data_IF_849287544877
#
_entry.id   IF_849287544877
#
_cell.length_a   1.000
_cell.length_b   1.000
_cell.length_c   1.000
_cell.angle_alpha   90.00
_cell.angle_beta   90.00
_cell.angle_gamma   90.00
#
_symmetry.space_group_name_H-M   'P 1'
#
loop_
_entity.id
_entity.type
_entity.pdbx_description
1 polymer ?
#
# COMPACT_ATOMS: atom_id res chain seq x y z
N UNK A 1 -13.86 -42.12 11.69
CA UNK A 1 -13.13 -41.17 12.60
C UNK A 1 -12.94 -39.98 11.25
N UNK A 2 -13.28 -38.73 12.40
CA UNK A 2 -12.79 -37.44 11.34
C UNK A 2 -11.43 -37.04 11.03
N UNK A 3 -10.75 -37.26 10.20
CA UNK A 3 -9.40 -36.64 9.99
C UNK A 3 -9.21 -35.06 9.97
N UNK A 4 -8.46 -34.86 11.29
CA UNK A 4 -8.71 -33.53 11.64
C UNK A 4 -7.49 -32.67 10.92
N UNK A 5 -7.95 -31.78 9.76
CA UNK A 5 -6.83 -31.46 8.69
C UNK A 5 -6.29 -30.84 9.80
N UNK A 6 -4.43 -30.61 10.11
CA UNK A 6 -3.46 -30.27 11.01
C UNK A 6 -3.06 -28.99 10.39
N UNK A 7 -4.05 -28.05 9.91
CA UNK A 7 -3.61 -26.86 9.50
C UNK A 7 -5.25 -25.86 9.44
N UNK A 8 -6.42 -26.24 9.91
CA UNK A 8 -7.47 -25.32 10.88
C UNK A 8 -7.62 -24.79 11.61
N UNK A 9 -6.47 -23.32 11.19
CA UNK A 9 -6.76 -22.17 11.97
C UNK A 9 -7.64 -21.16 12.29
N UNK A 10 -8.90 -21.46 12.05
CA UNK A 10 -10.51 -21.40 12.24
C UNK A 10 -10.76 -20.01 11.29
N UNK A 11 -10.08 -19.95 10.53
CA UNK A 11 -10.30 -19.09 9.09
C UNK A 11 -11.30 -19.26 8.22
N UNK A 12 -12.23 -19.93 8.36
CA UNK A 12 -13.39 -20.76 7.46
C UNK A 12 -13.74 -19.81 6.37
N UNK A 13 -13.84 -18.79 5.81
CA UNK A 13 -14.79 -17.38 4.89
C UNK A 13 -13.66 -17.23 4.01
N UNK A 14 -13.70 -17.03 2.86
CA UNK A 14 -12.99 -16.17 1.76
C UNK A 14 -13.26 -14.30 1.87
N UNK A 15 -12.54 -13.09 1.88
CA UNK A 15 -12.56 -12.43 1.77
C UNK A 15 -13.98 -11.78 0.80
N UNK A 16 -14.64 -10.49 0.67
CA UNK A 16 -15.13 -10.18 -0.11
C UNK A 16 -14.62 -9.85 -1.66
N UNK A 17 -14.98 -10.27 -2.79
CA UNK A 17 -14.40 -10.04 -3.64
C UNK A 17 -15.22 -9.11 -4.82
N UNK A 18 -15.37 -8.00 -4.01
CA UNK A 18 -16.41 -7.15 -4.72
C UNK A 18 -15.93 -6.39 -6.13
N UNK A 19 -14.60 -7.03 -6.86
CA UNK A 19 -14.23 -6.15 -8.35
C UNK A 19 -15.14 -7.37 -8.99
N UNK A 20 -15.37 -8.86 -8.59
CA UNK A 20 -15.58 -9.83 -9.49
C UNK A 20 -16.99 -9.49 -10.20
N UNK A 21 -18.11 -8.99 -9.43
CA UNK A 21 -19.26 -8.53 -9.93
C UNK A 21 -19.07 -6.94 -10.96
N UNK A 22 -18.27 -5.87 -10.53
CA UNK A 22 -17.91 -5.13 -11.88
C UNK A 22 -17.37 -5.85 -12.98
N UNK A 23 -15.93 -6.78 -13.09
CA UNK A 23 -15.29 -7.20 -13.89
C UNK A 23 -16.72 -7.50 -14.70
N UNK A 24 -17.50 -8.81 -14.30
CA UNK A 24 -18.51 -9.34 -14.65
C UNK A 24 -19.78 -8.25 -15.51
N UNK A 25 -19.44 -6.95 -15.20
CA UNK A 25 -20.81 -5.96 -16.19
C UNK A 25 -19.99 -5.89 -17.22
N UNK A 26 -18.89 -5.65 -16.86
CA UNK A 26 -17.71 -5.26 -18.51
C UNK A 26 -17.59 -6.11 -19.11
N UNK A 27 -17.59 -7.67 -18.88
CA UNK A 27 -17.70 -8.75 -19.73
C UNK A 27 -19.10 -9.01 -20.60
N UNK A 28 -20.61 -8.33 -19.75
CA UNK A 28 -21.57 -8.12 -20.85
C UNK A 28 -21.41 -7.19 -21.46
N UNK A 29 -20.71 -5.89 -21.36
CA UNK A 29 -20.64 -4.79 -21.79
C UNK A 29 -20.00 -5.02 -23.56
N UNK A 30 -18.57 -5.63 -23.21
CA UNK A 30 -17.81 -6.22 -24.11
C UNK A 30 -17.83 -7.17 -25.12
N UNK A 31 -19.52 -8.12 -24.67
CA UNK A 31 -19.71 -8.75 -25.35
C UNK A 31 -21.01 -8.39 -26.34
N UNK A 32 -21.56 -7.36 -25.88
CA UNK A 32 -22.78 -6.33 -27.05
C UNK A 32 -22.59 -6.53 -28.52
N UNK A 33 -23.54 -7.13 -28.89
CA UNK A 33 -23.23 -7.48 -30.52
C UNK A 33 -23.27 -5.99 -31.47
N UNK A 34 -24.09 -4.77 -30.41
CA UNK A 34 -23.83 -3.40 -31.06
C UNK A 34 -22.43 -3.04 -30.80
N UNK A 35 -22.62 -2.63 -29.42
CA UNK A 35 -21.26 -2.29 -28.67
C UNK A 35 -19.71 -2.43 -28.66
N UNK A 36 -19.84 -3.90 -28.17
CA UNK A 36 -18.97 -4.36 -27.63
C UNK A 36 -17.60 -5.35 -28.67
N UNK A 37 -16.49 -5.57 -28.27
CA UNK A 37 -15.49 -5.76 -28.72
C UNK A 37 -15.91 -6.39 -30.37
N UNK A 38 -15.27 -6.17 -31.31
CA UNK A 38 -15.23 -6.88 -32.73
C UNK A 38 -14.89 -8.70 -32.49
N UNK A 39 -15.66 -9.24 -33.26
CA UNK A 39 -15.49 -10.62 -33.20
C UNK A 39 -15.00 -11.28 -34.59
N UNK A 40 -13.92 -11.63 -34.81
CA UNK A 40 -13.93 -12.30 -36.12
C UNK A 40 -13.36 -14.08 -36.14
N UNK A 41 -13.24 -14.55 -37.16
CA UNK A 41 -13.37 -15.99 -37.17
C UNK A 41 -11.78 -16.27 -37.25
N UNK A 42 -11.51 -17.22 -36.27
CA UNK A 42 -10.24 -18.10 -36.27
C UNK A 42 -9.98 -18.86 -37.52
N UNK A 43 -9.27 -18.83 -38.25
CA UNK A 43 -8.61 -19.67 -39.25
C UNK A 43 -7.74 -21.04 -38.86
N UNK A 44 -8.12 -22.31 -38.71
CA UNK A 44 -6.83 -23.13 -38.61
C UNK A 44 -7.23 -24.07 -39.99
N UNK A 45 -5.76 -24.62 -40.25
CA UNK A 45 -5.52 -25.04 -41.10
C UNK A 45 -6.66 -26.16 -41.84
N UNK A 46 -7.81 -26.86 -40.86
CA UNK A 46 -8.55 -27.58 -41.12
C UNK A 46 -9.92 -27.08 -40.88
N UNK A 47 -9.93 -26.10 -40.00
CA UNK A 47 -11.43 -25.66 -39.47
C UNK A 47 -11.24 -24.20 -39.36
N UNK A 48 -12.16 -23.95 -39.15
CA UNK A 48 -13.10 -21.79 -39.28
C UNK A 48 -13.59 -22.13 -37.52
N UNK A 49 -13.23 -21.26 -36.53
CA UNK A 49 -13.75 -21.41 -35.39
C UNK A 49 -14.13 -19.67 -35.28
N UNK A 50 -15.08 -19.75 -34.64
CA UNK A 50 -15.74 -18.24 -34.49
C UNK A 50 -15.22 -17.54 -33.72
N UNK A 51 -15.78 -16.17 -33.27
CA UNK A 51 -15.77 -15.39 -32.29
C UNK A 51 -14.65 -15.31 -31.05
N UNK A 52 -13.69 -14.97 -32.32
CA UNK A 52 -11.82 -15.06 -31.55
C UNK A 52 -12.11 -13.00 -31.63
N UNK A 53 -11.45 -12.38 -30.58
CA UNK A 53 -10.97 -11.26 -30.23
C UNK A 53 -9.69 -11.01 -30.86
N UNK A 54 -9.25 -9.74 -31.31
CA UNK A 54 -7.63 -9.41 -31.13
C UNK A 54 -7.29 -8.82 -29.37
N UNK A 55 -6.82 -8.35 -29.08
CA UNK A 55 -5.86 -8.07 -28.13
C UNK A 55 -5.69 -6.05 -28.44
N UNK A 56 -5.03 -5.99 -29.42
CA UNK A 56 -5.61 -4.12 -29.84
C UNK A 56 -6.99 -4.37 -29.77
N UNK A 57 -8.00 -5.08 -30.32
CA UNK A 57 -9.69 -4.61 -30.24
C UNK A 57 -9.99 -4.22 -28.92
N UNK A 58 -9.08 -5.41 -27.89
CA UNK A 58 -10.01 -5.03 -26.64
C UNK A 58 -9.43 -4.32 -26.15
N UNK A 59 -7.92 -3.50 -25.85
CA UNK A 59 -7.58 -2.36 -25.22
C UNK A 59 -8.06 -0.89 -25.70
N UNK A 60 -8.42 -1.15 -26.92
CA UNK A 60 -8.84 0.06 -27.73
C UNK A 60 -10.48 0.54 -27.04
N UNK A 61 -11.33 -0.82 -26.94
CA UNK A 61 -12.35 -0.91 -26.92
C UNK A 61 -11.96 -0.30 -25.31
N UNK A 62 -11.61 -0.79 -24.31
CA UNK A 62 -11.51 -0.24 -23.00
C UNK A 62 -11.05 1.33 -22.65
N UNK A 63 -9.75 1.34 -23.38
CA UNK A 63 -9.81 2.92 -23.48
C UNK A 63 -10.70 3.71 -23.79
N UNK A 64 -11.41 3.33 -25.31
CA UNK A 64 -12.42 4.67 -25.30
C UNK A 64 -13.71 4.58 -24.62
N UNK A 65 -14.14 3.26 -23.97
CA UNK A 65 -14.91 2.91 -22.57
C UNK A 65 -14.86 3.72 -21.16
N UNK A 66 -13.84 4.21 -20.76
CA UNK A 66 -13.26 4.78 -19.40
C UNK A 66 -12.80 6.35 -20.03
N UNK A 67 -12.45 6.13 -20.62
CA UNK A 67 -11.84 7.95 -21.84
C UNK A 67 -10.36 7.96 -20.69
N UNK A 68 -9.63 6.67 -20.54
CA UNK A 68 -8.52 6.44 -20.01
C UNK A 68 -7.64 5.99 -21.24
N UNK A 69 -5.99 6.37 -20.33
CA UNK A 69 -4.87 5.86 -21.36
C UNK A 69 -4.70 4.47 -21.73
N UNK A 70 -3.69 4.49 -22.82
CA UNK A 70 -3.33 3.52 -23.36
C UNK A 70 -2.72 2.23 -22.82
N UNK A 71 -2.17 2.79 -21.64
CA UNK A 71 -1.20 1.56 -20.78
C UNK A 71 -2.26 1.67 -19.33
N UNK A 72 -3.39 2.24 -19.22
CA UNK A 72 -4.35 1.69 -18.03
C UNK A 72 -5.26 0.84 -18.49
N UNK A 73 -5.62 0.76 -19.94
CA UNK A 73 -6.49 0.33 -21.12
C UNK A 73 -5.49 -1.35 -20.52
N UNK A 74 -4.17 -1.71 -21.39
CA UNK A 74 -3.57 -2.73 -21.26
C UNK A 74 -3.22 -3.51 -19.85
N UNK A 75 -3.29 -2.05 -18.77
CA UNK A 75 -3.12 -2.81 -17.75
C UNK A 75 -4.67 -3.46 -16.87
N UNK A 76 -6.19 -3.14 -17.02
CA UNK A 76 -6.80 -3.11 -16.89
C UNK A 76 -7.11 -4.58 -18.36
N UNK A 77 -7.03 -4.66 -19.39
CA UNK A 77 -6.87 -5.87 -20.53
C UNK A 77 -5.84 -7.17 -19.73
N UNK A 78 -5.05 -6.61 -19.46
CA UNK A 78 -4.29 -7.71 -18.68
C UNK A 78 -4.65 -8.57 -17.22
N UNK A 79 -5.72 -7.40 -16.33
CA UNK A 79 -6.28 -8.10 -15.39
C UNK A 79 -7.09 -9.21 -15.96
N UNK A 80 -8.07 -8.78 -16.55
CA UNK A 80 -9.05 -9.66 -17.40
C UNK A 80 -8.41 -11.09 -17.46
N UNK A 81 -7.13 -10.72 -18.47
CA UNK A 81 -6.57 -12.15 -18.86
C UNK A 81 -6.72 -13.26 -17.66
N UNK A 82 -5.50 -12.25 -16.52
CA UNK A 82 -4.99 -12.76 -15.46
C UNK A 82 -6.37 -13.41 -14.58
N UNK A 83 -7.41 -12.90 -14.40
CA UNK A 83 -8.28 -13.78 -13.78
C UNK A 83 -9.06 -14.46 -14.71
N UNK A 84 -8.84 -14.71 -15.92
CA UNK A 84 -9.86 -15.93 -17.01
C UNK A 84 -10.71 -15.22 -17.30
N UNK A 85 -11.55 -14.07 -17.28
CA UNK A 85 -12.67 -13.89 -17.82
C UNK A 85 -12.46 -13.67 -19.35
N UNK A 86 -11.02 -13.51 -19.59
CA UNK A 86 -10.48 -13.43 -21.26
C UNK A 86 -9.00 -14.66 -21.34
N UNK A 87 -8.99 -14.90 -22.61
CA UNK A 87 -7.61 -16.10 -22.23
C UNK A 87 -7.30 -16.17 -23.57
N UNK A 88 -5.77 -15.89 -23.64
CA UNK A 88 -5.32 -15.91 -25.07
C UNK A 88 -5.30 -17.87 -26.03
N UNK A 89 -5.43 -17.34 -27.07
CA UNK A 89 -5.27 -19.06 -27.82
C UNK A 89 -3.87 -19.30 -28.60
N UNK A 90 -2.86 -18.89 -27.92
CA UNK A 90 -1.48 -18.71 -28.60
C UNK A 90 -0.54 -18.24 -26.42
N UNK A 91 0.29 -18.83 -26.33
CA UNK A 91 0.96 -19.02 -25.74
C UNK A 91 0.48 -18.76 -24.20
N UNK A 92 -0.57 -19.43 -23.81
CA UNK A 92 -1.66 -20.13 -22.64
C UNK A 92 -0.75 -19.71 -21.45
N UNK A 93 0.87 -19.65 -20.98
CA UNK A 93 1.42 -19.32 -19.86
C UNK A 93 1.21 -17.72 -19.73
N UNK A 94 1.85 -17.17 -20.92
CA UNK A 94 1.56 -15.81 -20.22
C UNK A 94 0.11 -15.09 -19.97
N UNK A 95 -0.09 -14.72 -19.00
CA UNK A 95 -1.00 -14.36 -18.83
C UNK A 95 -1.72 -12.87 -18.68
N UNK A 96 -1.29 -12.09 -19.83
CA UNK A 96 -1.05 -10.91 -20.03
C UNK A 96 -1.51 -10.57 -21.43
N UNK A 97 -1.91 -9.55 -21.54
CA UNK A 97 -2.81 -9.18 -23.12
C UNK A 97 -1.16 -8.44 -24.01
N UNK A 98 -1.73 -8.65 -24.82
CA UNK A 98 -0.69 -8.07 -26.13
C UNK A 98 -1.30 -7.24 -26.63
N UNK A 99 -1.35 -5.78 -26.98
CA UNK A 99 -2.02 -4.78 -27.74
C UNK A 99 -1.58 -5.39 -29.31
N UNK A 100 -1.78 -6.54 -29.52
CA UNK A 100 -1.67 -6.38 -31.14
C UNK A 100 -2.97 -7.52 -31.70
N UNK A 101 -2.02 -8.39 -33.10
CA UNK A 101 -3.02 -9.37 -33.77
C UNK A 101 -3.44 -10.66 -33.04
N UNK A 102 -2.82 -10.69 -31.80
CA UNK A 102 -3.18 -11.93 -31.17
C UNK A 102 -4.36 -12.37 -30.70
N UNK A 103 -4.59 -13.62 -30.94
CA UNK A 103 -6.11 -13.63 -30.64
C UNK A 103 -6.47 -14.12 -29.12
N UNK A 104 -7.51 -13.69 -28.96
CA UNK A 104 -8.35 -14.07 -27.00
C UNK A 104 -9.52 -15.14 -27.53
N UNK A 105 -9.90 -15.22 -26.60
CA UNK A 105 -11.61 -15.12 -25.96
C UNK A 105 -11.94 -15.01 -25.01
N UNK A 106 -13.01 -14.77 -25.06
CA UNK A 106 -14.04 -14.71 -23.65
C UNK A 106 -14.08 -16.10 -23.57
N UNK A 107 -14.27 -16.17 -21.80
CA UNK A 107 -14.24 -17.05 -20.85
C UNK A 107 -16.18 -17.50 -20.66
N UNK A 108 -16.58 -18.41 -20.73
CA UNK A 108 -17.55 -18.97 -20.53
C UNK A 108 -18.18 -18.69 -19.09
N UNK A 109 -19.08 -18.30 -18.49
CA UNK A 109 -19.52 -17.45 -17.35
C UNK A 109 -19.34 -18.53 -16.41
N UNK A 110 -19.78 -19.94 -16.64
CA UNK A 110 -19.04 -21.55 -15.55
C UNK A 110 -17.69 -21.40 -15.64
N UNK A 111 -17.17 -20.86 -15.77
CA UNK A 111 -15.77 -21.14 -15.51
C UNK A 111 -15.07 -19.48 -15.07
N UNK A 112 -15.77 -18.40 -14.85
CA UNK A 112 -15.73 -17.28 -13.99
C UNK A 112 -15.54 -17.47 -12.59
N UNK A 113 -14.40 -16.48 -12.12
CA UNK A 113 -14.10 -16.76 -10.77
C UNK A 113 -15.20 -16.73 -10.01
N UNK A 114 -15.82 -17.68 -8.99
CA UNK A 114 -16.84 -17.34 -7.38
C UNK A 114 -16.23 -16.58 -6.58
N UNK A 115 -16.63 -15.91 -5.67
CA UNK A 115 -16.35 -15.20 -4.47
C UNK A 115 -16.62 -16.56 -3.37
N UNK A 116 -17.74 -17.42 -3.46
CA UNK A 116 -18.35 -18.10 -2.48
C UNK A 116 -17.13 -19.65 -2.44
N UNK A 117 -17.48 -20.52 -3.74
CA UNK A 117 -17.10 -21.38 -4.18
C UNK A 117 -14.90 -21.54 -4.31
N UNK A 118 -15.01 -22.47 -3.93
CA UNK A 118 -13.68 -22.67 -3.69
C UNK A 118 -13.55 -24.18 -4.97
N UNK A 119 -12.42 -23.82 -5.77
CA UNK A 119 -12.29 -24.91 -6.88
C UNK A 119 -11.61 -26.73 -6.60
N UNK A 120 -13.03 -27.36 -6.66
CA UNK A 120 -12.17 -28.66 -5.52
C UNK A 120 -11.26 -29.28 -6.13
N UNK A 121 -10.33 -29.97 -5.18
CA UNK A 121 -9.46 -30.48 -5.87
C UNK A 121 -9.76 -32.06 -6.19
N UNK A 122 -11.03 -32.43 -5.94
CA UNK A 122 -12.07 -33.48 -6.85
C UNK A 122 -11.68 -33.14 -7.86
N UNK A 123 -12.67 -31.85 -8.69
CA UNK A 123 -12.83 -31.92 -10.16
C UNK A 123 -11.09 -31.42 -10.81
N UNK A 124 -10.39 -31.36 -10.06
CA UNK A 124 -8.67 -30.56 -10.63
C UNK A 124 -8.21 -32.16 -10.91
N UNK A 125 -8.13 -33.12 -9.71
CA UNK A 125 -7.87 -34.31 -10.09
C UNK A 125 -8.64 -35.20 -11.18
N UNK A 126 -9.82 -35.07 -11.52
CA UNK A 126 -10.56 -35.24 -12.95
C UNK A 126 -9.72 -34.95 -14.37
N UNK A 127 -9.84 -33.16 -14.15
CA UNK A 127 -9.79 -32.52 -15.30
C UNK A 127 -8.09 -33.62 -15.33
N UNK A 128 -6.93 -33.22 -14.24
CA UNK A 128 -5.51 -33.73 -14.36
C UNK A 128 -5.56 -36.14 -15.45
N UNK A 129 -6.62 -36.45 -14.40
CA UNK A 129 -7.06 -37.90 -14.83
C UNK A 129 -7.04 -37.90 -16.33
N UNK A 130 -7.93 -36.97 -16.85
CA UNK A 130 -9.04 -36.99 -18.46
C UNK A 130 -7.92 -36.82 -19.59
N UNK A 131 -6.47 -35.98 -19.18
CA UNK A 131 -5.34 -34.94 -20.03
C UNK A 131 -4.45 -36.44 -20.26
N UNK A 132 -4.41 -37.42 -19.20
CA UNK A 132 -3.58 -38.27 -18.94
C UNK A 132 -4.05 -39.60 -19.82
N UNK A 133 -5.40 -39.76 -19.74
CA UNK A 133 -6.01 -40.52 -20.66
C UNK A 133 -6.10 -40.59 -22.08
N UNK A 134 -6.13 -39.19 -22.12
CA UNK A 134 -5.80 -38.58 -23.63
C UNK A 134 -4.79 -38.98 -24.32
N UNK A 135 -3.73 -38.72 -23.90
CA UNK A 135 -2.50 -38.66 -24.42
C UNK A 135 -1.33 -39.15 -23.11
N UNK A 136 -1.00 -40.49 -22.49
CA UNK A 136 0.07 -40.72 -21.92
C UNK A 136 1.03 -39.31 -21.75
N UNK A 137 1.71 -38.94 -20.44
CA UNK A 137 3.06 -38.11 -20.44
C UNK A 137 2.54 -36.37 -20.98
N UNK A 138 1.68 -35.85 -21.36
CA UNK A 138 1.32 -34.78 -21.91
C UNK A 138 0.56 -33.89 -20.47
N UNK A 139 0.84 -34.00 -19.00
CA UNK A 139 1.22 -33.78 -17.92
C UNK A 139 2.74 -32.60 -17.58
N UNK A 140 2.62 -31.51 -17.59
CA UNK A 140 3.57 -30.62 -17.50
C UNK A 140 4.38 -31.18 -16.26
N UNK A 141 5.42 -30.42 -15.49
CA UNK A 141 6.08 -31.32 -14.32
C UNK A 141 5.38 -31.29 -13.03
N UNK A 142 4.86 -29.98 -13.09
CA UNK A 142 4.24 -29.20 -11.66
C UNK A 142 2.46 -29.65 -12.08
N UNK A 143 2.17 -30.13 -12.98
CA UNK A 143 0.56 -31.05 -12.76
C UNK A 143 1.04 -32.65 -13.11
N UNK A 144 1.88 -33.14 -12.85
CA UNK A 144 2.52 -34.65 -12.70
C UNK A 144 2.65 -34.51 -11.10
N UNK A 145 3.50 -33.51 -10.58
CA UNK A 145 3.70 -33.95 -9.25
C UNK A 145 2.43 -33.32 -8.26
N UNK A 146 1.52 -32.59 -9.02
CA UNK A 146 0.36 -32.23 -8.16
C UNK A 146 -1.19 -33.69 -8.22
N UNK A 147 -0.90 -34.22 -9.80
CA UNK A 147 -1.49 -35.51 -9.92
C UNK A 147 -0.84 -36.66 -8.99
N UNK A 148 0.24 -36.67 -8.82
CA UNK A 148 0.54 -38.31 -7.74
C UNK A 148 0.28 -37.51 -6.43
N UNK A 149 0.43 -36.19 -6.12
CA UNK A 149 -0.16 -35.86 -4.62
C UNK A 149 -1.42 -36.11 -4.56
N UNK A 150 -2.32 -35.35 -5.32
CA UNK A 150 -3.56 -35.93 -5.27
C UNK A 150 -4.31 -37.12 -5.35
N UNK A 151 -3.19 -38.38 -6.28
CA UNK A 151 -3.45 -39.25 -6.40
C UNK A 151 -3.19 -40.06 -4.84
N UNK A 152 -2.12 -39.91 -4.40
CA UNK A 152 -2.07 -39.77 -2.50
C UNK A 152 -2.83 -39.75 -1.61
N UNK A 153 -3.57 -38.59 -2.02
CA UNK A 153 -4.68 -37.96 -0.69
C UNK A 153 -5.56 -38.73 -1.32
N UNK A 154 -6.23 -38.54 -2.10
CA UNK A 154 -7.52 -38.64 -2.23
C UNK A 154 -7.94 -39.92 -3.01
N UNK A 155 -6.76 -41.36 -2.90
CA UNK A 155 -6.88 -42.53 -3.00
C UNK A 155 -8.79 -43.37 -2.81
N UNK A 156 -8.68 -43.12 -2.05
CA UNK A 156 -10.13 -43.54 -1.77
C UNK A 156 -11.24 -43.46 -2.31
N UNK A 157 -11.44 -42.26 -3.19
CA UNK A 157 -12.14 -41.60 -4.41
C UNK A 157 -11.82 -41.71 -5.84
N UNK A 158 -10.50 -42.20 -6.13
CA UNK A 158 -9.77 -42.62 -6.77
C UNK A 158 -10.54 -43.17 -8.45
N UNK A 159 -11.29 -44.30 -8.06
CA UNK A 159 -11.90 -44.98 -8.56
C UNK A 159 -13.13 -44.30 -9.42
N UNK A 160 -13.55 -43.22 -9.11
CA UNK A 160 -14.46 -42.43 -9.14
C UNK A 160 -14.14 -41.15 -9.86
N UNK A 161 -12.94 -41.05 -9.52
CA UNK A 161 -12.16 -39.72 -10.62
C UNK A 161 -11.87 -39.91 -12.14
N UNK A 162 -11.51 -41.02 -11.83
CA UNK A 162 -11.34 -42.02 -13.11
C UNK A 162 -12.52 -42.71 -14.04
N UNK A 163 -13.24 -43.11 -13.09
CA UNK A 163 -15.25 -43.20 -14.40
C UNK A 163 -15.05 -41.99 -14.44
N UNK A 164 -15.03 -41.15 -13.90
CA UNK A 164 -16.11 -39.21 -14.19
C UNK A 164 -14.91 -38.52 -15.29
N UNK A 165 -13.73 -39.08 -15.38
CA UNK A 165 -12.57 -39.03 -16.18
C UNK A 165 -12.81 -39.83 -17.85
N UNK A 166 -13.21 -40.64 -17.76
CA UNK A 166 -13.40 -41.68 -19.03
C UNK A 166 -15.04 -41.33 -19.24
N UNK A 167 -15.69 -41.16 -18.54
CA UNK A 167 -17.59 -40.56 -18.89
C UNK A 167 -17.07 -39.21 -19.77
N UNK A 168 -16.21 -38.34 -19.26
CA UNK A 168 -16.24 -36.91 -19.52
C UNK A 168 -15.60 -37.22 -21.38
N UNK A 169 -14.60 -38.01 -20.97
CA UNK A 169 -13.43 -38.10 -22.12
C UNK A 169 -14.68 -38.35 -23.18
N UNK A 170 -15.46 -39.76 -23.05
CA UNK A 170 -16.51 -40.15 -24.02
C UNK A 170 -17.51 -39.14 -24.60
N UNK A 171 -18.33 -38.89 -23.63
CA UNK A 171 -19.08 -37.58 -24.24
C UNK A 171 -18.66 -36.21 -25.15
N UNK A 172 -17.10 -36.06 -24.51
CA UNK A 172 -15.97 -35.18 -25.35
C UNK A 172 -15.95 -35.74 -27.04
N UNK A 173 -15.80 -36.94 -27.30
CA UNK A 173 -15.62 -37.90 -28.26
C UNK A 173 -17.35 -37.60 -29.36
N UNK A 174 -18.12 -37.21 -28.59
CA UNK A 174 -19.43 -37.39 -29.70
C UNK A 174 -19.42 -35.68 -30.02
N UNK A 175 -19.08 -34.60 -29.61
CA UNK A 175 -19.11 -33.21 -29.82
C UNK A 175 -17.94 -32.98 -31.28
N UNK A 176 -18.31 -31.95 -32.16
CA UNK A 176 -17.64 -31.82 -32.89
C UNK A 176 -16.35 -31.18 -33.37
N UNK A 177 -15.37 -31.69 -33.96
CA UNK A 177 -14.01 -31.28 -34.17
C UNK A 177 -13.57 -29.58 -32.96
N UNK A 178 -14.53 -28.60 -33.99
CA UNK A 178 -14.18 -27.07 -33.53
C UNK A 178 -14.69 -26.67 -31.83
N UNK A 179 -15.96 -27.73 -31.66
CA UNK A 179 -16.40 -27.47 -30.00
C UNK A 179 -15.57 -27.85 -29.26
N UNK A 180 -15.34 -29.00 -29.39
CA UNK A 180 -14.40 -29.67 -28.75
C UNK A 180 -12.90 -29.15 -27.98
N UNK A 181 -12.30 -28.34 -29.54
CA UNK A 181 -11.27 -27.75 -29.12
C UNK A 181 -11.63 -26.33 -28.51
N UNK A 182 -12.42 -25.48 -28.94
CA UNK A 182 -12.80 -24.33 -27.74
C UNK A 182 -13.20 -24.89 -26.03
N UNK A 183 -13.66 -26.35 -26.13
CA UNK A 183 -13.74 -26.65 -24.82
C UNK A 183 -12.71 -27.05 -24.48
N UNK A 184 -11.99 -27.88 -24.59
CA UNK A 184 -10.46 -28.36 -24.43
C UNK A 184 -9.97 -27.09 -23.66
N UNK A 185 -9.89 -26.23 -24.29
CA UNK A 185 -8.77 -24.52 -24.10
C UNK A 185 -9.70 -23.41 -23.06
N UNK A 186 -11.29 -23.49 -23.10
CA UNK A 186 -11.94 -23.09 -22.29
C UNK A 186 -11.55 -23.84 -20.69
N UNK A 187 -11.73 -24.96 -20.39
CA UNK A 187 -11.16 -25.71 -19.44
C UNK A 187 -9.73 -25.72 -18.63
N UNK A 188 -8.81 -25.18 -19.53
CA UNK A 188 -7.22 -25.15 -19.50
C UNK A 188 -6.93 -23.44 -18.98
N UNK A 189 -7.80 -23.03 -20.28
CA UNK A 189 -7.76 -21.31 -19.16
C UNK A 189 -8.41 -21.37 -17.66
N UNK A 190 -9.29 -22.03 -17.37
CA UNK A 190 -9.68 -21.83 -15.91
C UNK A 190 -8.56 -22.70 -14.93
N UNK A 191 -8.24 -23.64 -15.38
CA UNK A 191 -7.01 -24.10 -14.53
C UNK A 191 -5.91 -23.54 -14.09
N UNK A 192 -5.59 -22.84 -15.34
CA UNK A 192 -4.18 -22.03 -14.77
C UNK A 192 -4.64 -21.03 -14.17
N UNK A 193 -5.69 -20.53 -14.00
CA UNK A 193 -6.11 -19.23 -12.87
C UNK A 193 -6.77 -19.52 -11.64
N UNK A 194 -6.66 -21.04 -11.28
CA UNK A 194 -7.56 -21.40 -10.15
C UNK A 194 -6.19 -22.73 -9.23
N UNK A 195 -5.05 -22.91 -10.01
CA UNK A 195 -3.70 -23.48 -9.37
C UNK A 195 -2.64 -22.76 -9.54
N UNK A 196 -2.31 -21.84 -9.36
CA UNK A 196 -1.44 -21.10 -9.63
C UNK A 196 0.19 -21.05 -8.82
N UNK A 197 1.21 -21.06 -9.35
CA UNK A 197 2.15 -21.36 -7.50
C UNK A 197 2.05 -20.21 -6.83
N UNK A 198 2.08 -20.90 -5.31
CA UNK A 198 1.20 -20.12 -4.34
C UNK A 198 1.88 -19.36 -3.43
N UNK A 199 1.22 -18.40 -2.56
CA UNK A 199 1.42 -17.56 -1.70
C UNK A 199 0.25 -17.03 -1.04
N UNK A 200 0.26 -16.47 0.53
CA UNK A 200 -0.74 -16.47 1.29
C UNK A 200 -1.06 -15.29 2.32
N UNK A 201 -1.99 -15.19 2.63
CA UNK A 201 -2.10 -13.80 3.94
C UNK A 201 -3.60 -14.12 4.60
N UNK A 202 -4.08 -13.56 5.48
CA UNK A 202 -5.09 -13.31 6.25
C UNK A 202 -6.14 -12.73 6.08
N UNK A 203 -6.97 -11.67 6.96
CA UNK A 203 -7.07 -11.06 8.41
C UNK A 203 -8.26 -10.80 9.05
N UNK A 204 -8.08 -10.40 10.51
CA UNK A 204 -9.45 -9.68 11.06
C UNK A 204 -9.29 -8.48 11.01
N UNK A 205 -10.35 -7.67 11.89
CA UNK A 205 -11.27 -7.49 13.07
C UNK A 205 -12.41 -6.96 13.13
N UNK A 206 -13.07 -7.31 14.25
CA UNK A 206 -14.81 -6.33 14.15
C UNK A 206 -14.93 -5.70 15.71
N UNK A 207 -15.40 -4.96 16.03
CA UNK A 207 -16.52 -4.34 16.57
C UNK A 207 -17.26 -3.16 16.51
N UNK A 208 -18.29 -2.46 17.10
CA UNK A 208 -19.18 -1.60 17.02
C UNK A 208 -19.36 -0.89 17.75
N UNK A 209 -19.95 -1.44 19.04
CA UNK A 209 -21.26 -0.55 19.68
C UNK A 209 -20.68 0.34 20.89
N UNK A 210 -19.74 -0.06 21.62
CA UNK A 210 -19.06 0.75 22.29
C UNK A 210 -19.30 2.27 21.67
N UNK A 211 -18.31 2.69 20.06
CA UNK A 211 -18.43 3.38 19.59
C UNK A 211 -19.36 4.45 18.93
N UNK A 212 -20.33 3.71 19.26
CA UNK A 212 -21.31 5.06 18.56
C UNK A 212 -22.19 5.93 19.74
N UNK A 213 -22.32 5.47 21.03
CA UNK A 213 -22.44 5.91 22.68
C UNK A 213 -21.08 7.16 22.71
N UNK A 214 -19.67 7.11 22.31
CA UNK A 214 -18.58 7.86 22.21
C UNK A 214 -18.77 8.75 21.24
N UNK A 215 -19.13 8.47 20.27
CA UNK A 215 -19.31 9.35 19.19
C UNK A 215 -20.68 10.46 19.12
N UNK A 216 -21.62 10.18 20.20
CA UNK A 216 -22.86 11.41 19.97
C UNK A 216 -21.93 12.45 21.38
N UNK A 217 -20.81 11.92 22.46
CA UNK A 217 -20.54 13.37 23.30
C UNK A 217 -19.17 13.80 22.67
N UNK A 218 -18.88 13.96 21.57
CA UNK A 218 -17.90 14.32 20.97
C UNK A 218 -18.75 15.17 20.23
N UNK A 219 -18.36 16.79 20.23
CA UNK A 219 -18.31 18.21 19.80
C UNK A 219 -17.84 18.09 18.28
N UNK A 220 -19.03 18.52 17.22
CA UNK A 220 -18.44 19.03 16.28
C UNK A 220 -18.69 20.36 15.91
N UNK A 221 -17.90 20.17 14.65
CA UNK A 221 -17.95 21.94 13.84
C UNK A 221 -18.31 21.23 12.71
N UNK A 222 -18.67 22.93 11.75
CA UNK A 222 -19.70 22.79 10.52
C UNK A 222 -18.25 22.72 9.76
N UNK A 223 -19.09 21.91 8.58
CA UNK A 223 -18.11 21.65 7.29
C UNK A 223 -16.95 22.73 7.13
N UNK A 224 -17.94 23.61 7.01
CA UNK A 224 -17.43 24.77 6.16
C UNK A 224 -16.22 25.46 7.13
N UNK A 225 -16.30 24.83 8.64
CA UNK A 225 -14.97 25.38 9.37
C UNK A 225 -13.68 24.29 9.37
N UNK A 226 -14.07 23.12 9.13
CA UNK A 226 -13.19 21.96 9.19
C UNK A 226 -12.35 22.06 7.66
N UNK A 227 -13.08 22.06 6.52
CA UNK A 227 -12.91 22.14 5.10
C UNK A 227 -12.10 23.78 5.28
N UNK A 228 -12.64 24.34 5.65
CA UNK A 228 -11.90 25.94 5.21
C UNK A 228 -10.35 26.22 6.28
N UNK A 229 -10.29 25.23 7.38
CA UNK A 229 -9.36 25.14 7.98
C UNK A 229 -8.19 24.02 7.46
N UNK A 230 -8.56 23.02 6.70
CA UNK A 230 -8.13 22.05 5.84
C UNK A 230 -7.44 22.57 4.49
N UNK A 231 -8.01 23.17 3.91
CA UNK A 231 -7.49 23.98 3.02
C UNK A 231 -6.84 25.26 3.00
N UNK A 232 -6.59 26.10 4.38
CA UNK A 232 -5.65 27.30 4.49
C UNK A 232 -4.26 26.43 4.97
N UNK A 233 -4.54 25.43 5.71
CA UNK A 233 -3.16 24.53 5.90
C UNK A 233 -2.39 24.04 4.97
N UNK A 234 -3.09 23.67 3.99
CA UNK A 234 -2.72 22.62 2.33
C UNK A 234 -2.09 23.95 1.85
N UNK A 235 -2.93 25.57 1.80
CA UNK A 235 -2.22 26.35 1.24
C UNK A 235 -0.58 27.16 1.85
N UNK A 236 -1.16 27.26 2.98
CA UNK A 236 0.55 27.57 3.84
C UNK A 236 1.33 26.51 3.50
N UNK A 237 0.96 25.46 3.72
CA UNK A 237 2.19 24.24 3.56
C UNK A 237 2.83 24.06 2.06
N UNK A 238 1.98 24.46 1.02
CA UNK A 238 2.37 24.37 -0.01
C UNK A 238 3.66 23.95 -0.30
N UNK A 239 4.04 25.50 -0.12
CA UNK A 239 5.59 25.69 -0.77
C UNK A 239 6.66 25.02 -0.01
N UNK A 240 6.23 23.96 0.97
CA UNK A 240 7.37 22.93 1.83
C UNK A 240 7.16 21.82 1.68
N UNK A 241 6.36 21.41 0.47
CA UNK A 241 6.18 20.25 0.10
C UNK A 241 7.02 19.72 -1.05
N UNK A 242 7.38 18.70 -0.82
CA UNK A 242 9.10 18.54 -2.43
C UNK A 242 7.72 17.86 -3.48
N UNK A 243 6.87 17.96 -3.65
CA UNK A 243 5.98 17.02 -4.50
C UNK A 243 5.55 18.09 -5.21
N UNK A 244 4.87 19.13 -4.67
CA UNK A 244 4.36 20.09 -4.99
C UNK A 244 4.94 21.55 -5.48
N UNK A 245 6.16 21.43 -5.03
CA UNK A 245 7.34 22.98 -4.78
C UNK A 245 8.78 22.24 -5.05
N UNK A 246 9.69 23.22 -5.88
CA UNK A 246 11.15 22.87 -5.86
C UNK A 246 11.38 23.07 -4.52
N UNK A 247 12.54 22.07 -4.11
CA UNK A 247 12.84 22.07 -2.73
C UNK A 247 14.64 22.63 -3.14
N UNK A 248 15.07 23.47 -2.74
CA UNK A 248 16.80 24.12 -2.58
C UNK A 248 17.75 23.47 -1.66
N UNK A 249 18.63 23.23 -2.30
CA UNK A 249 19.41 24.06 -3.29
C UNK A 249 19.00 22.54 -4.76
N UNK A 250 18.70 21.34 -4.54
CA UNK A 250 17.81 20.17 -5.16
C UNK A 250 16.96 19.24 -4.74
N UNK A 251 16.38 18.31 -4.93
CA UNK A 251 15.71 17.27 -4.74
C UNK A 251 16.63 16.05 -4.61
N UNK A 252 16.71 15.91 -3.27
CA UNK A 252 17.90 14.76 -3.33
C UNK A 252 17.59 13.45 -4.49
N UNK A 253 16.38 12.75 -3.96
CA UNK A 253 15.70 12.02 -5.26
C UNK A 253 15.40 11.50 -6.66
N UNK A 254 16.15 13.06 -7.02
CA UNK A 254 16.05 13.36 -8.50
C UNK A 254 17.43 13.55 -8.93
N UNK A 255 18.76 14.08 -8.42
CA UNK A 255 19.84 14.49 -8.52
C UNK A 255 21.05 13.81 -7.36
N UNK A 256 21.08 13.06 -6.77
CA UNK A 256 21.92 12.58 -5.63
C UNK A 256 22.34 13.87 -5.10
N UNK A 257 21.97 14.68 -5.08
CA UNK A 257 23.11 15.96 -4.55
C UNK A 257 22.01 15.78 -2.72
N UNK A 258 22.66 15.31 -1.57
CA UNK A 258 22.69 14.96 -0.32
C UNK A 258 22.51 16.85 0.17
N UNK A 259 23.22 17.78 -0.33
CA UNK A 259 23.06 19.29 0.40
C UNK A 259 21.32 19.23 0.99
N UNK A 260 20.51 19.07 0.38
CA UNK A 260 19.48 19.66 1.28
C UNK A 260 19.21 18.98 2.23
N UNK A 261 19.66 17.77 2.43
CA UNK A 261 19.59 17.00 3.44
C UNK A 261 20.17 17.59 4.81
N UNK A 262 21.68 17.72 4.38
CA UNK A 262 22.18 18.09 5.31
C UNK A 262 22.45 19.87 5.91
N UNK A 263 21.68 20.79 4.91
CA UNK A 263 20.75 21.72 5.06
C UNK A 263 19.58 21.62 6.34
N UNK A 264 19.02 20.49 6.40
CA UNK A 264 17.86 20.26 7.27
C UNK A 264 18.34 19.40 8.36
N UNK A 265 19.16 19.13 8.61
CA UNK A 265 19.32 18.19 9.70
C UNK A 265 19.06 18.58 11.18
N UNK A 266 18.59 17.61 12.03
CA UNK A 266 18.09 18.46 13.54
C UNK A 266 18.88 19.28 13.97
N UNK A 267 20.10 19.44 14.09
CA UNK A 267 21.37 19.69 15.03
C UNK A 267 22.03 20.56 14.29
N UNK A 268 21.16 21.37 13.00
CA UNK A 268 22.08 22.51 12.36
C UNK A 268 22.53 23.92 13.13
N UNK A 269 23.58 24.50 13.38
CA UNK A 269 23.78 26.23 13.86
C UNK A 269 23.01 26.97 13.26
N UNK A 270 22.94 26.68 11.64
CA UNK A 270 22.26 27.65 10.96
C UNK A 270 21.09 27.52 10.41
N UNK A 271 19.64 27.52 11.04
CA UNK A 271 18.47 26.32 9.83
C UNK A 271 18.64 27.30 8.19
N UNK A 272 17.81 26.65 7.55
CA UNK A 272 17.53 27.54 6.53
C UNK A 272 16.05 28.65 6.44
N UNK A 273 15.87 29.38 5.70
CA UNK A 273 14.94 30.65 5.85
C UNK A 273 13.31 29.85 5.56
N UNK A 274 13.49 28.73 4.53
CA UNK A 274 12.15 28.01 4.91
C UNK A 274 11.86 27.03 5.85
N UNK A 275 12.92 26.65 6.93
CA UNK A 275 12.82 25.85 8.43
C UNK A 275 12.19 26.90 8.77
N UNK A 276 12.87 28.15 9.37
CA UNK A 276 12.69 29.48 10.05
C UNK A 276 11.02 30.25 9.53
N UNK A 277 11.11 29.97 8.77
CA UNK A 277 9.12 30.58 7.98
C UNK A 277 8.45 29.39 8.28
N UNK A 278 8.67 28.29 8.86
CA UNK A 278 7.52 27.02 8.79
C UNK A 278 7.26 27.52 10.39
N UNK A 279 8.32 27.74 11.56
CA UNK A 279 8.29 28.35 12.70
C UNK A 279 7.00 29.18 13.20
N UNK A 280 6.59 30.00 11.92
CA UNK A 280 5.66 31.09 12.71
C UNK A 280 4.07 30.12 12.07
N UNK A 281 4.33 29.28 11.40
CA UNK A 281 2.48 28.74 10.90
C UNK A 281 2.03 28.59 11.88
N UNK A 282 2.72 27.62 13.09
CA UNK A 282 1.99 27.07 14.37
C UNK A 282 3.31 27.22 15.51
N UNK A 283 2.54 27.53 16.62
CA UNK A 283 3.26 26.86 17.58
C UNK A 283 3.64 25.23 17.71
N UNK A 284 2.76 24.18 16.83
CA UNK A 284 3.48 23.02 16.78
C UNK A 284 4.45 23.03 16.30
N UNK A 285 4.57 23.77 14.87
CA UNK A 285 5.86 23.41 13.91
C UNK A 285 6.98 24.24 14.88
N UNK A 286 6.62 25.18 15.48
CA UNK A 286 8.35 25.86 16.07
C UNK A 286 8.66 24.56 17.69
N UNK A 287 7.49 23.95 18.33
CA UNK A 287 7.81 22.70 19.27
C UNK A 287 8.48 21.28 18.29
N UNK A 288 8.03 21.17 17.29
CA UNK A 288 8.77 20.01 16.54
C UNK A 288 9.93 20.24 16.40
N UNK A 289 10.60 21.24 15.66
CA UNK A 289 11.68 21.25 15.33
C UNK A 289 12.81 21.38 16.60
N UNK A 290 13.78 20.68 16.80
CA UNK A 290 14.66 20.75 17.65
C UNK A 290 15.41 22.10 17.95
N UNK A 291 15.97 22.46 16.59
CA UNK A 291 16.35 24.00 16.43
C UNK A 291 15.03 24.98 16.87
N UNK A 292 14.46 25.11 16.66
CA UNK A 292 13.07 25.99 17.12
C UNK A 292 13.11 26.26 18.57
N UNK A 293 12.85 24.70 19.16
CA UNK A 293 12.66 24.22 20.94
C UNK A 293 13.99 25.34 21.32
N UNK A 294 15.24 25.25 20.63
CA UNK A 294 16.49 25.60 21.16
C UNK A 294 16.53 27.35 21.03
N UNK A 295 15.97 27.88 19.84
CA UNK A 295 15.76 29.09 19.75
C UNK A 295 14.86 29.89 20.64
N UNK A 296 13.88 29.19 20.56
CA UNK A 296 12.63 29.70 21.84
C UNK A 296 12.81 29.79 22.99
N UNK A 297 13.73 28.51 23.80
CA UNK A 297 14.28 28.50 24.77
C UNK A 297 15.44 29.30 25.34
N UNK A 298 15.99 30.09 24.09
CA UNK A 298 17.16 31.13 24.12
C UNK A 298 15.82 32.20 24.48
N UNK A 299 15.31 32.62 24.23
CA UNK A 299 13.75 33.51 24.32
C UNK A 299 13.51 33.41 25.71
N UNK A 300 12.74 32.25 26.09
CA UNK A 300 12.38 32.18 27.80
C UNK A 300 13.16 32.44 28.66
N UNK A 301 14.34 31.93 27.97
CA UNK A 301 15.90 32.25 29.15
C UNK A 301 15.45 34.14 29.51
N UNK A 302 15.61 34.67 28.53
CA UNK A 302 15.86 36.10 28.38
C UNK A 302 14.20 36.76 29.06
N UNK A 303 13.50 36.39 29.42
CA UNK A 303 12.24 36.29 30.05
C UNK A 303 11.93 36.06 31.47
N UNK A 304 13.02 35.02 31.87
CA UNK A 304 12.96 34.13 32.91
C UNK A 304 11.33 33.36 33.30
N UNK A 305 11.08 32.64 31.97
CA UNK A 305 9.96 31.99 31.88
C UNK A 305 10.29 30.24 30.84
N UNK A 306 11.74 29.94 31.39
CA UNK A 306 11.86 28.54 30.75
C UNK A 306 11.68 27.66 31.43
N UNK A 307 10.95 27.46 32.21
CA UNK A 307 10.90 26.07 33.06
C UNK A 307 9.09 25.72 32.68
N UNK A 308 8.37 26.62 31.53
CA UNK A 308 7.53 25.84 31.00
C UNK A 308 7.31 25.42 29.97
N UNK A 309 8.57 25.85 29.35
CA UNK A 309 9.31 24.99 27.97
C UNK A 309 9.83 23.34 28.95
N UNK A 310 10.37 23.48 29.37
CA UNK A 310 11.58 22.63 30.24
C UNK A 310 10.46 21.32 30.94
N UNK A 311 9.44 21.92 31.62
CA UNK A 311 8.12 21.19 31.93
C UNK A 311 7.36 20.40 30.95
N UNK A 312 7.02 21.01 29.65
CA UNK A 312 6.44 20.27 27.97
C UNK A 312 7.32 19.38 27.75
N UNK A 313 8.75 19.58 28.05
CA UNK A 313 9.96 18.36 27.32
C UNK A 313 9.99 17.32 28.33
N UNK A 314 9.64 17.50 29.59
CA UNK A 314 9.76 16.56 30.14
C UNK A 314 8.44 15.74 30.58
N UNK A 315 7.72 16.28 30.35
CA UNK A 315 6.01 15.39 29.62
C UNK A 315 5.98 15.13 28.80
N UNK A 316 6.84 15.17 27.65
CA UNK A 316 6.92 14.31 26.35
C UNK A 316 8.05 13.46 26.26
N UNK A 317 8.90 13.49 26.92
CA UNK A 317 10.06 12.32 27.52
C UNK A 317 9.26 11.24 28.52
N UNK A 318 8.02 11.59 29.15
CA UNK A 318 7.18 11.00 30.06
C UNK A 318 6.33 9.75 29.32
N UNK A 319 5.77 10.23 28.66
CA UNK A 319 4.67 10.06 27.50
C UNK A 319 5.29 9.47 26.50
N UNK A 320 6.85 9.78 25.57
CA UNK A 320 7.26 8.62 24.54
C UNK A 320 8.47 7.73 25.08
N UNK A 321 8.86 8.09 26.15
CA UNK A 321 9.76 7.13 27.20
C UNK A 321 9.57 5.89 27.21
N UNK A 322 10.44 5.00 28.08
CA UNK A 322 9.98 3.71 28.76
C UNK A 322 9.40 3.18 29.53
N UNK A 323 8.26 2.22 29.95
CA UNK A 323 7.20 2.38 30.82
C UNK A 323 8.02 1.53 31.55
N UNK A 324 9.31 0.89 32.03
CA UNK A 324 9.69 0.66 33.26
C UNK A 324 10.04 1.87 34.26
N UNK A 325 10.72 3.38 33.63
CA UNK A 325 10.79 4.61 34.28
C UNK A 325 9.67 5.51 34.23
N UNK A 326 8.95 5.35 34.08
CA UNK A 326 7.77 5.77 33.64
C UNK A 326 7.13 6.62 35.22
N UNK A 327 6.64 5.42 36.74
CA UNK A 327 6.60 6.17 37.73
C UNK A 327 7.53 7.11 38.60
N UNK A 328 8.99 6.77 38.26
CA UNK A 328 9.85 7.33 38.20
C UNK A 328 10.05 8.97 37.68
N UNK A 329 9.80 9.21 36.48
CA UNK A 329 9.38 10.19 35.67
C UNK A 329 8.78 10.65 36.08
N UNK A 330 7.50 10.35 35.89
CA UNK A 330 6.22 11.12 36.71
C UNK A 330 6.52 11.56 38.20
N UNK A 331 6.88 11.05 39.04
CA UNK A 331 6.79 11.68 40.44
C UNK A 331 8.62 12.44 40.08
N UNK A 332 9.31 12.49 39.28
CA UNK A 332 10.42 13.32 39.36
C UNK A 332 9.94 14.58 38.64
N UNK A 333 8.71 14.12 37.56
CA UNK A 333 8.44 16.00 37.18
C UNK A 333 7.79 16.76 37.67
N UNK A 334 7.12 15.58 38.66
CA UNK A 334 6.15 16.49 40.04
C UNK A 334 6.59 17.25 40.76
N UNK A 335 7.72 16.70 41.46
CA UNK A 335 8.66 17.13 42.92
C UNK A 335 9.68 18.68 41.59
N UNK A 336 9.89 18.47 40.27
CA UNK A 336 10.64 19.58 40.03
C UNK A 336 9.80 20.83 39.48
N UNK A 337 8.99 20.75 38.93
CA UNK A 337 8.03 21.59 38.79
C UNK A 337 6.67 21.81 39.36
N UNK A 338 5.79 21.24 40.21
CA UNK A 338 4.90 21.26 39.95
C UNK A 338 4.48 21.54 41.76
N UNK A 339 5.08 20.70 42.42
CA UNK A 339 5.10 20.36 44.32
C UNK A 339 4.94 22.13 44.48
N UNK A 340 5.07 21.93 45.80
CA UNK A 340 4.85 23.48 46.92
C UNK A 340 6.26 23.45 46.81
N UNK A 341 6.92 24.53 46.50
CA UNK A 341 8.75 25.10 46.90
C UNK A 341 9.30 24.49 45.61
N UNK A 342 8.53 23.50 44.51
CA UNK A 342 9.52 22.78 43.65
C UNK A 342 10.25 23.96 42.80
N UNK A 343 11.99 23.66 42.52
CA UNK A 343 12.88 24.44 42.04
C UNK A 343 12.85 25.17 40.70
N UNK A 344 11.87 24.45 39.68
CA UNK A 344 11.71 24.61 38.66
C UNK A 344 9.58 25.29 38.88
N UNK A 345 9.11 25.77 39.79
CA UNK A 345 8.16 25.77 40.29
C UNK A 345 7.32 26.51 38.87
N UNK A 346 6.22 25.91 38.42
CA UNK A 346 5.28 26.23 37.19
C UNK A 346 3.89 26.50 38.15
N UNK A 347 3.76 27.94 37.28
CA UNK A 347 1.80 28.47 37.55
C UNK A 347 1.01 27.32 36.55
N UNK A 348 0.03 26.56 37.13
CA UNK A 348 -1.50 25.70 36.57
C UNK A 348 -2.32 26.51 37.41
N UNK A 349 -3.93 26.30 37.10
CA UNK A 349 -4.78 26.32 37.67
C UNK A 349 -5.30 24.97 38.47
N UNK A 350 -5.94 25.37 39.42
CA UNK A 350 -6.13 24.54 40.73
C UNK A 350 -7.23 23.37 39.91
N UNK A 351 -7.62 23.30 39.23
CA UNK A 351 -8.80 22.16 38.25
C UNK A 351 -7.21 21.28 37.93
N UNK A 352 -7.28 21.42 36.95
CA UNK A 352 -5.72 20.87 36.14
C UNK A 352 -4.48 20.25 37.35
N UNK A 353 -4.44 21.01 38.06
CA UNK A 353 -3.51 20.75 39.57
C UNK A 353 -4.52 19.33 40.54
N UNK A 354 -5.50 19.22 40.40
CA UNK A 354 -6.23 18.46 41.50
C UNK A 354 -6.11 17.05 40.35
N UNK A 355 -6.50 17.20 38.96
CA UNK A 355 -6.86 16.30 37.74
C UNK A 355 -5.44 15.31 37.94
N UNK A 356 -4.29 16.13 37.96
CA UNK A 356 -2.52 15.97 37.49
C UNK A 356 -2.63 15.01 39.52
N UNK A 357 -2.81 15.52 40.42
CA UNK A 357 -2.53 15.10 41.52
C UNK A 357 -3.12 13.99 42.12
N UNK A 358 -4.84 13.48 41.50
CA UNK A 358 -5.32 12.38 41.51
C UNK A 358 -5.09 11.40 40.77
N UNK A 359 -4.13 11.72 39.41
CA UNK A 359 -3.89 10.50 38.26
C UNK A 359 -2.44 10.16 39.12
N UNK A 360 -1.37 11.30 39.96
CA UNK A 360 -0.19 10.55 40.60
C UNK A 360 -0.29 9.75 41.36
N UNK A 361 -1.70 9.52 41.63
CA UNK A 361 -1.73 8.25 42.57
C UNK A 361 -1.39 6.43 41.85
N UNK A 362 -1.79 6.61 40.72
CA UNK A 362 -1.82 5.30 39.83
C UNK A 362 -1.07 5.80 38.59
N UNK A 363 0.30 6.77 38.76
CA UNK A 363 1.23 7.30 36.98
C UNK A 363 0.64 6.45 36.28
N UNK A 364 0.72 6.82 34.86
CA UNK A 364 0.76 6.44 33.31
C UNK A 364 1.16 7.48 32.79
N UNK A 365 1.37 6.61 31.20
CA UNK A 365 2.08 7.33 30.52
C UNK A 365 1.51 9.05 30.00
N UNK A 366 -0.15 9.25 30.09
CA UNK A 366 -0.64 10.10 30.23
C UNK A 366 -1.09 10.99 31.22
N UNK A 367 -0.31 10.29 32.70
CA UNK A 367 -0.82 11.53 33.93
C UNK A 367 -0.51 12.91 34.03
N UNK A 368 0.12 13.18 32.67
CA UNK A 368 0.17 14.99 32.77
C UNK A 368 -0.33 15.19 31.66
N UNK A 369 -0.55 14.69 30.75
CA UNK A 369 -1.34 15.62 29.75
C UNK A 369 -2.32 16.60 29.86
N UNK A 370 -2.97 16.54 31.05
CA UNK A 370 -3.96 18.03 31.20
C UNK A 370 -2.25 19.28 31.39
N UNK A 371 -1.77 18.89 32.62
CA UNK A 371 -1.11 19.79 32.84
C UNK A 371 -0.60 20.46 32.00
N UNK A 372 0.39 19.27 30.82
CA UNK A 372 1.07 19.86 29.74
C UNK A 372 0.43 20.33 28.47
N UNK A 373 -1.12 19.96 28.42
CA UNK A 373 -2.01 20.73 27.50
C UNK A 373 -2.40 22.38 28.03
N UNK A 374 -2.34 22.41 29.21
CA UNK A 374 -2.13 24.12 30.06
C UNK A 374 -1.38 24.41 29.55
N UNK A 375 -0.05 24.37 30.29
CA UNK A 375 1.26 24.89 29.75
C UNK A 375 1.55 25.07 28.23
N UNK A 376 0.65 23.93 27.45
CA UNK A 376 1.00 24.73 25.55
C UNK A 376 0.32 25.65 25.20
N UNK A 377 -0.98 25.35 25.72
CA UNK A 377 -1.88 26.67 25.61
C UNK A 377 -1.66 27.80 26.04
N UNK A 378 -0.68 28.23 27.97
CA UNK A 378 -0.30 29.58 28.02
C UNK A 378 0.56 29.81 26.72
N UNK A 379 2.14 29.03 26.69
CA UNK A 379 3.03 29.40 26.03
C UNK A 379 2.67 29.95 24.44
N UNK A 380 1.42 29.24 23.72
CA UNK A 380 0.75 29.25 22.80
C UNK A 380 0.72 30.79 22.48
N UNK A 381 -0.59 30.83 23.66
CA UNK A 381 -1.10 32.65 23.49
C UNK A 381 -0.67 33.45 23.78
N UNK A 382 0.48 33.35 24.68
CA UNK A 382 1.40 34.49 25.58
C UNK A 382 2.75 34.53 24.45
N UNK A 383 3.46 33.56 25.09
CA UNK A 383 5.36 33.70 24.81
C UNK A 383 5.70 33.68 23.11
N UNK A 384 4.92 32.81 22.62
CA UNK A 384 4.75 32.30 21.21
C UNK A 384 4.31 33.76 20.63
N UNK A 385 3.28 34.45 20.60
CA UNK A 385 3.43 35.90 19.83
C UNK A 385 4.29 37.02 20.40
N UNK A 386 4.99 36.75 21.38
CA UNK A 386 5.77 37.91 21.87
C UNK A 386 7.44 37.26 21.36
N UNK A 387 7.63 35.70 21.45
CA UNK A 387 8.96 35.49 20.32
C UNK A 387 8.94 35.96 19.11
N UNK A 388 8.17 35.36 18.57
CA UNK A 388 8.24 35.75 16.82
C UNK A 388 8.24 37.53 16.05
N UNK A 389 8.62 38.35 17.65
CA UNK A 389 8.44 39.99 17.38
C UNK A 389 9.85 39.91 18.18
N UNK A 390 10.32 39.12 18.90
CA UNK A 390 11.36 39.37 19.54
C UNK A 390 12.78 39.70 18.82
N UNK A 391 13.79 40.71 19.44
CA UNK A 391 14.99 40.05 18.48
C UNK A 391 15.49 38.63 18.50
N UNK A 392 15.55 37.96 18.93
CA UNK A 392 16.17 36.77 19.03
C UNK A 392 15.62 36.02 17.57
N UNK A 393 14.50 35.75 17.55
CA UNK A 393 13.63 35.42 16.41
C UNK A 393 13.84 36.45 14.67
N UNK A 394 14.09 37.44 14.75
CA UNK A 394 14.53 38.46 13.94
C UNK A 394 15.62 38.04 13.85
N UNK A 395 16.99 37.89 14.68
CA UNK A 395 17.83 37.81 14.61
C UNK A 395 18.30 36.26 13.86
N UNK A 396 17.84 35.04 14.14
CA UNK A 396 17.81 33.87 13.38
C UNK A 396 17.06 34.15 11.97
N UNK A 397 15.77 35.07 11.96
CA UNK A 397 15.49 34.87 10.33
C UNK A 397 16.52 35.45 9.38
N UNK A 398 17.45 36.48 9.98
CA UNK A 398 18.03 37.15 9.43
C UNK A 398 19.61 36.34 8.88
N UNK A 399 20.00 35.26 10.00
CA UNK A 399 20.55 34.86 9.51
C UNK A 399 20.67 33.45 8.73
N UNK A 400 19.17 33.22 8.86
CA UNK A 400 18.66 31.72 8.05
C UNK A 400 19.43 31.82 7.04
N UNK A 401 19.99 30.41 6.34
CA UNK A 401 20.57 30.23 4.91
C UNK A 401 19.20 30.28 3.56
N UNK A 402 19.25 30.88 2.95
CA UNK A 402 18.58 30.81 1.50
C UNK A 402 19.46 30.12 0.48
N UNK A 403 19.54 28.98 0.23
CA UNK A 403 20.62 28.02 -0.51
C UNK A 403 20.00 28.27 -2.00
N UNK A 404 20.74 28.91 -2.93
CA UNK A 404 21.06 28.69 -4.06
C UNK A 404 20.02 27.32 -4.87
N UNK A 405 19.85 27.35 -6.22
CA UNK A 405 19.28 26.55 -6.98
C UNK A 405 20.63 25.98 -7.58
N UNK A 406 20.27 24.35 -7.48
CA UNK A 406 21.63 23.97 -8.01
C UNK A 406 21.89 24.28 -9.28
N UNK A 407 23.04 24.45 -9.52
CA UNK A 407 23.35 24.19 -11.39
C UNK A 407 24.12 22.76 -11.99
N UNK A 408 23.80 22.38 -12.07
CA UNK A 408 23.91 21.12 -12.70
C UNK A 408 24.32 21.71 -14.48
N UNK A 409 25.74 21.31 -14.26
CA UNK A 409 26.19 21.39 -15.93
C UNK A 409 25.49 19.79 -16.76
N UNK A 410 24.27 20.46 -17.91
CA UNK A 410 23.73 19.35 -18.29
C UNK A 410 25.22 18.16 -18.79
N UNK A 411 25.27 17.26 -18.10
CA UNK A 411 25.51 15.88 -18.76
C UNK A 411 24.74 15.31 -19.85
N UNK A 412 24.63 15.75 -20.97
CA UNK A 412 23.33 15.09 -21.96
C UNK A 412 22.63 13.92 -21.85
N UNK A 413 21.27 13.54 -21.45
CA UNK A 413 20.52 13.04 -20.86
C UNK A 413 20.56 11.46 -22.39
N UNK A 414 21.30 10.66 -22.28
CA UNK A 414 21.60 9.41 -23.00
C UNK A 414 20.41 9.08 -23.10
N UNK A 415 19.78 8.45 -24.46
CA UNK A 415 18.61 8.31 -24.72
C UNK A 415 18.09 6.82 -24.84
N UNK A 416 17.08 7.00 -23.82
CA UNK A 416 16.87 5.42 -23.28
C UNK A 416 17.09 3.94 -24.34
N UNK A 417 17.71 4.26 -25.53
CA UNK A 417 17.96 3.60 -26.86
C UNK A 417 19.23 2.97 -26.83
N UNK A 418 20.42 3.74 -26.28
CA UNK A 418 21.43 2.61 -26.31
C UNK A 418 21.65 2.13 -25.20
N UNK A 419 21.11 1.69 -24.28
CA UNK A 419 21.31 0.65 -22.84
C UNK A 419 20.86 -0.48 -23.43
N UNK A 420 20.61 -0.79 -24.85
CA UNK A 420 20.26 -2.28 -25.15
C UNK A 420 21.71 -2.97 -26.64
N UNK A 421 22.89 -1.90 -26.59
CA UNK A 421 23.38 -2.04 -27.61
C UNK A 421 24.95 -2.70 -26.94
N UNK A 422 24.86 -2.70 -25.61
CA UNK A 422 26.18 -3.33 -25.07
C UNK A 422 26.56 -4.49 -23.99
N UNK A 423 25.19 -5.33 -24.23
CA UNK A 423 25.28 -6.28 -23.22
C UNK A 423 25.98 -7.55 -24.12
N UNK A 424 27.22 -7.88 -24.20
CA UNK A 424 27.70 -8.76 -24.94
C UNK A 424 28.37 -9.83 -23.56
N UNK A 425 27.65 -10.47 -22.63
CA UNK A 425 28.20 -11.38 -21.80
C UNK A 425 29.11 -12.40 -21.74
N UNK A 426 30.14 -12.13 -21.25
CA UNK A 426 31.25 -13.12 -20.84
C UNK A 426 30.89 -13.88 -20.22
N UNK A 427 31.63 -15.36 -20.80
CA UNK A 427 31.35 -16.44 -20.07
C UNK A 427 31.96 -16.82 -19.03
N UNK A 428 31.04 -17.28 -17.68
CA UNK A 428 31.61 -17.96 -16.48
C UNK A 428 32.71 -18.54 -16.35
N UNK A 429 33.42 -18.88 -16.65
CA UNK A 429 34.84 -19.93 -16.87
C UNK A 429 35.11 -20.17 -14.94
N UNK A 430 34.99 -21.50 -14.81
CA UNK A 430 35.16 -22.17 -13.13
C UNK A 430 36.26 -22.54 -12.99
N UNK A 431 37.12 -21.82 -11.98
CA UNK A 431 38.20 -21.83 -11.83
C UNK A 431 38.05 -22.28 -9.92
N UNK A 432 38.42 -23.55 -10.05
CA UNK A 432 38.62 -23.99 -8.13
C UNK A 432 39.70 -23.52 -7.75
N UNK A 433 39.64 -22.63 -6.53
CA UNK A 433 41.01 -22.19 -6.15
C UNK A 433 40.65 -23.61 -4.62
N UNK A 434 42.25 -23.95 -4.74
CA UNK A 434 42.37 -24.97 -3.83
C UNK A 434 43.51 -23.83 -3.16
N UNK A 435 42.93 -24.46 -1.39
CA UNK A 435 43.97 -24.72 -0.58
C UNK A 435 44.97 -23.97 -0.51
N UNK A 436 45.27 -23.48 0.88
CA UNK A 436 46.08 -23.01 1.49
C UNK A 436 45.48 -22.35 2.99
#
# INVERSE_FOLDING_TARGET
>A
MTIRNVRDHGQRFRPRMACLKKVEAVMLEMQDPKTGVKSQPQKLVITTIPHAITGEDVVTWLANRYTIEAEEAWALGTMLVAFGYIYPLQDHKRLVIKPDTALYRFQTPYFWPAQQWPVEDTDYAIYLAKRNIRKKGVLEIHEQEQYNGLHKWMNHKWDFIVMQAKEQYRAGKERKKPDRAVFDCQERAYWVVHRPPVRHTHTHTHSKMIFTQQSIMRPRVKSSVSIGALVKYSVTCNKHDPFLAPCLPSNPWITDDVTYWLLNMANVDIPTKMRVERWTFSFGELLSDPRGRDDFRLFLKKEFSGENLAFWEACEDLKWGTAATMNEKAQQVYKTFLARGAPRWINIDGKTMEVTVKGLKHPHRYVLDAAQTHIFMLMKKDSYGRYLKSPVFKDTQKRAIGPDQHRFRSVPCVSTVDMLSGLSCPSPSMQRRKDL
#
